data_IF_827853595520
#
_entry.id   IF_827853595520
#
_cell.length_a   1.000
_cell.length_b   1.000
_cell.length_c   1.000
_cell.angle_alpha   90.00
_cell.angle_beta   90.00
_cell.angle_gamma   90.00
#
_symmetry.space_group_name_H-M   'P 1'
#
loop_
_entity.id
_entity.type
_entity.pdbx_description
1 polymer ?
#
# COMPACT_ATOMS: atom_id res chain seq x y z
N UNK A 1 -23.57 -2.41 11.32
CA UNK A 1 -22.51 -1.72 11.29
C UNK A 1 -21.91 -1.96 9.81
N UNK A 2 -21.23 -0.82 8.93
CA UNK A 2 -20.40 -1.13 7.62
C UNK A 2 -19.17 -1.54 7.97
N UNK A 3 -18.94 -2.62 7.21
CA UNK A 3 -17.50 -3.23 7.27
C UNK A 3 -16.61 -2.18 6.61
N UNK A 4 -15.53 -1.87 6.89
CA UNK A 4 -14.05 -1.32 6.39
C UNK A 4 -13.83 -1.91 4.84
N UNK A 5 -13.95 -1.45 4.09
CA UNK A 5 -12.89 -2.32 2.67
C UNK A 5 -11.35 -2.09 3.12
N UNK A 6 -10.70 -3.33 2.67
CA UNK A 6 -9.57 -3.59 2.88
C UNK A 6 -8.97 -2.24 1.76
N UNK A 7 -7.49 -2.06 2.52
CA UNK A 7 -6.68 -0.84 1.62
C UNK A 7 -5.28 -1.64 1.77
N UNK A 8 -4.87 -1.67 0.65
CA UNK A 8 -3.05 -1.61 0.42
C UNK A 8 -2.66 -0.56 -0.04
N UNK A 9 -0.95 -1.04 0.87
CA UNK A 9 -0.40 0.22 0.11
C UNK A 9 0.72 -0.14 -0.58
N UNK A 10 0.65 0.97 -1.65
CA UNK A 10 1.32 0.13 -2.73
C UNK A 10 2.76 1.60 -2.97
N UNK A 11 3.72 1.23 -3.38
CA UNK A 11 5.00 2.43 -4.28
C UNK A 11 4.60 3.51 -5.31
N UNK A 12 4.38 4.81 -4.87
CA UNK A 12 3.71 5.83 -5.88
C UNK A 12 4.57 6.10 -7.12
N UNK A 13 5.35 5.08 -7.44
CA UNK A 13 6.52 5.26 -8.56
C UNK A 13 6.53 4.00 -9.32
N UNK A 14 6.34 2.79 -8.76
CA UNK A 14 6.46 1.55 -9.70
C UNK A 14 5.08 0.53 -9.23
N UNK A 15 4.04 1.13 -7.75
CA UNK A 15 3.39 0.42 -8.08
C UNK A 15 3.41 -1.13 -7.50
N UNK A 16 4.95 -1.31 -6.95
CA UNK A 16 5.12 -2.62 -6.51
C UNK A 16 4.39 -2.20 -4.96
N UNK A 17 3.75 -3.75 -4.33
CA UNK A 17 3.78 -3.77 -2.76
C UNK A 17 4.81 -4.12 -2.04
N UNK A 18 6.16 -3.89 -2.37
CA UNK A 18 7.51 -4.18 -1.71
C UNK A 18 8.00 -2.50 -1.27
N UNK A 19 6.88 -2.21 -0.30
CA UNK A 19 7.00 -1.09 0.59
C UNK A 19 7.18 -1.06 1.92
N UNK A 20 8.33 -0.48 2.39
CA UNK A 20 8.35 -0.92 3.89
C UNK A 20 8.70 1.03 5.01
N UNK A 21 8.45 0.58 6.00
CA UNK A 21 9.36 2.24 6.66
C UNK A 21 10.14 1.94 6.36
N UNK A 22 11.56 2.88 6.04
CA UNK A 22 12.70 3.30 5.94
C UNK A 22 13.62 2.78 6.99
N UNK A 23 13.22 3.17 8.26
CA UNK A 23 13.64 2.63 9.55
C UNK A 23 12.38 2.26 10.71
N UNK A 24 13.02 1.98 11.61
CA UNK A 24 12.30 1.55 12.87
C UNK A 24 11.90 3.26 13.94
N UNK A 25 12.79 3.92 13.33
CA UNK A 25 12.43 5.67 14.17
C UNK A 25 11.49 6.18 13.41
N UNK A 26 11.10 5.91 11.76
CA UNK A 26 9.90 5.99 11.00
C UNK A 26 8.94 6.20 11.83
N UNK A 27 8.10 7.51 11.95
CA UNK A 27 7.17 7.82 12.70
C UNK A 27 6.98 7.98 14.49
N UNK A 28 8.40 7.69 14.82
CA UNK A 28 8.46 8.36 16.19
C UNK A 28 9.30 9.11 16.39
N UNK A 29 10.67 9.22 16.03
CA UNK A 29 11.71 10.18 15.76
C UNK A 29 11.87 10.74 15.08
N UNK A 30 11.70 10.42 13.52
CA UNK A 30 11.56 11.25 12.10
C UNK A 30 10.41 11.01 11.84
N UNK A 31 10.41 11.83 10.91
CA UNK A 31 8.87 11.35 10.11
C UNK A 31 9.06 10.41 9.27
N UNK A 32 7.29 9.50 9.17
CA UNK A 32 7.31 8.52 8.43
C UNK A 32 8.00 8.70 7.10
N UNK A 33 8.78 7.44 6.56
CA UNK A 33 9.59 7.47 5.43
C UNK A 33 8.87 5.77 5.01
N UNK A 34 9.16 5.94 3.70
CA UNK A 34 9.08 4.60 3.39
C UNK A 34 10.22 4.38 2.27
N UNK A 35 10.47 3.15 2.11
CA UNK A 35 11.76 2.67 0.95
C UNK A 35 10.71 1.62 0.00
N UNK A 36 10.61 1.80 -1.31
CA UNK A 36 10.48 0.59 -1.94
C UNK A 36 11.82 -0.07 -2.53
N UNK A 37 11.67 -1.76 -2.07
CA UNK A 37 12.69 -2.24 -2.63
C UNK A 37 12.89 -3.08 -3.72
N UNK A 38 11.97 -2.64 -4.66
CA UNK A 38 12.16 -3.10 -5.85
C UNK A 38 12.77 -1.52 -7.16
N UNK A 39 12.02 -0.47 -7.04
CA UNK A 39 12.65 0.77 -7.52
C UNK A 39 13.45 1.69 -6.91
N UNK A 40 13.49 1.57 -5.50
CA UNK A 40 14.13 2.50 -4.73
C UNK A 40 13.73 3.94 -4.39
N UNK A 41 12.56 4.12 -4.55
CA UNK A 41 11.69 5.23 -4.46
C UNK A 41 11.91 5.20 -2.40
N UNK A 42 12.20 6.65 -2.40
CA UNK A 42 12.55 6.69 -0.79
C UNK A 42 11.52 8.09 -0.61
N UNK A 43 10.53 8.11 0.38
CA UNK A 43 9.67 9.19 0.94
C UNK A 43 8.57 9.08 2.10
N UNK A 44 7.97 10.01 2.02
CA UNK A 44 7.29 10.50 2.93
C UNK A 44 5.79 9.87 2.17
N UNK A 45 5.47 9.69 0.83
CA UNK A 45 4.42 9.42 0.45
C UNK A 45 4.39 7.69 0.16
N UNK A 46 3.18 7.39 0.66
CA UNK A 46 2.19 5.60 -0.29
C UNK A 46 1.32 5.69 -1.33
N UNK A 47 1.30 5.09 -1.77
CA UNK A 47 -0.34 4.81 -2.37
C UNK A 47 -1.67 4.12 -2.10
N UNK A 48 -2.10 4.70 -1.10
CA UNK A 48 -3.55 3.50 -0.77
C UNK A 48 -4.82 2.95 -1.95
N UNK A 49 -5.00 1.80 -2.10
CA UNK A 49 -6.18 1.20 -3.03
C UNK A 49 -6.92 0.67 -1.94
N UNK A 50 -7.98 1.02 -2.02
CA UNK A 50 -8.99 0.36 -1.77
C UNK A 50 -9.35 -0.99 -2.68
N UNK A 51 -9.78 -2.09 -1.96
CA UNK A 51 -9.89 -3.15 -2.84
C UNK A 51 -11.13 -3.43 -2.49
N UNK A 52 -11.65 -3.44 -4.27
CA UNK A 52 -13.22 -3.77 -4.44
C UNK A 52 -13.26 -5.22 -4.52
N UNK A 53 -14.20 -5.54 -3.85
CA UNK A 53 -14.97 -7.06 -3.78
C UNK A 53 -15.41 -7.28 -5.16
N UNK A 54 -14.84 -7.58 -6.28
CA UNK A 54 -15.43 -7.93 -7.91
C UNK A 54 -16.05 -9.24 -7.16
N UNK A 55 -17.63 -8.68 -7.20
CA UNK A 55 -19.00 -9.29 -7.35
C UNK A 55 -19.44 -10.19 -8.62
N UNK A 56 -18.28 -11.18 -8.96
CA UNK A 56 -18.79 -11.56 -10.33
C UNK A 56 -17.79 -12.23 -10.81
N UNK A 57 -17.15 -13.64 -10.38
CA UNK A 57 -16.87 -14.60 -11.44
C UNK A 57 -17.38 -16.13 -11.08
N UNK A 58 -19.02 -16.13 -11.64
CA UNK A 58 -18.99 -17.67 -11.73
C UNK A 58 -20.76 -18.30 -11.52
N UNK A 59 -20.61 -17.36 -12.99
CA UNK A 59 -22.71 -18.29 -14.06
C UNK A 59 -22.17 -17.76 -15.05
N UNK A 60 -21.69 -19.78 -15.86
CA UNK A 60 -22.11 -20.08 -16.95
C UNK A 60 -22.65 -21.14 -17.10
N UNK A 61 -23.84 -20.82 -18.45
CA UNK A 61 -24.59 -22.19 -17.90
C UNK A 61 -24.29 -23.62 -18.23
#
# INVERSE_FOLDING_TARGET
>A
MGGKRPVVRLCPVCHSRNIERASALSGWLTPDEYICLDCGYRGPVVLEVELVEDEGSGEVD
#
